data_IF_996169845059
#
_entry.id   IF_996169845059
#
_cell.length_a   1.000
_cell.length_b   1.000
_cell.length_c   1.000
_cell.angle_alpha   90.00
_cell.angle_beta   90.00
_cell.angle_gamma   90.00
#
_symmetry.space_group_name_H-M   'P 1'
#
loop_
_entity.id
_entity.type
_entity.pdbx_description
1 polymer ?
#
# COMPACT_ATOMS: atom_id res chain seq x y z
N UNK A 1 -0.21 -11.34 39.75
CA UNK A 1 -1.20 -12.00 38.35
C UNK A 1 -0.97 -10.72 38.28
N UNK A 2 -0.50 -10.67 36.63
CA UNK A 2 -0.46 -9.51 35.94
C UNK A 2 -1.35 -10.33 35.04
N UNK A 3 -2.76 -9.69 34.80
CA UNK A 3 -3.76 -9.38 33.84
C UNK A 3 -3.34 -8.35 32.89
N UNK A 4 -2.55 -8.82 31.84
CA UNK A 4 -1.88 -8.09 30.75
C UNK A 4 -3.12 -8.30 29.67
N UNK A 5 -4.45 -6.93 29.80
CA UNK A 5 -5.62 -6.62 28.85
C UNK A 5 -4.76 -6.67 27.62
N UNK A 6 -4.81 -8.42 27.13
CA UNK A 6 -4.11 -8.23 25.49
C UNK A 6 -4.77 -7.85 24.55
N UNK A 7 -4.07 -6.72 23.74
CA UNK A 7 -4.74 -6.11 22.81
C UNK A 7 -5.00 -7.28 21.71
N UNK A 8 -5.90 -7.80 21.67
CA UNK A 8 -6.44 -8.50 20.60
C UNK A 8 -7.53 -8.43 19.91
N UNK A 9 -8.27 -7.15 20.09
CA UNK A 9 -8.38 -6.51 18.90
C UNK A 9 -7.56 -5.26 18.22
N UNK A 10 -6.32 -5.30 19.06
CA UNK A 10 -5.47 -4.58 17.86
C UNK A 10 -4.35 -5.56 16.88
N UNK A 11 -4.19 -6.56 16.86
CA UNK A 11 -3.74 -7.97 16.64
C UNK A 11 -5.08 -8.22 15.29
N UNK A 12 -6.13 -8.12 15.33
CA UNK A 12 -6.86 -8.90 14.47
C UNK A 12 -7.30 -7.76 13.44
N UNK A 13 -6.58 -6.42 13.26
CA UNK A 13 -6.61 -5.37 12.21
C UNK A 13 -5.65 -5.76 11.15
N UNK A 14 -4.38 -6.49 11.72
CA UNK A 14 -3.26 -6.90 11.10
C UNK A 14 -3.59 -8.43 10.51
N UNK A 15 -4.90 -9.20 10.83
CA UNK A 15 -5.22 -10.12 10.00
C UNK A 15 -5.86 -10.28 9.21
N UNK A 16 -5.54 -10.36 7.89
CA UNK A 16 -6.26 -10.49 6.31
C UNK A 16 -5.54 -10.47 5.42
N UNK A 17 -6.01 -10.49 3.97
CA UNK A 17 -5.12 -9.93 2.88
C UNK A 17 -5.81 -8.79 2.24
N UNK A 18 -5.62 -8.06 1.53
CA UNK A 18 -6.16 -7.22 0.61
C UNK A 18 -7.13 -7.58 -0.32
N UNK A 19 -6.42 -9.15 -0.89
CA UNK A 19 -7.53 -10.15 -1.44
C UNK A 19 -8.83 -9.59 -1.31
N UNK A 20 -8.99 -10.19 0.26
CA UNK A 20 -10.11 -10.60 1.01
C UNK A 20 -10.87 -9.10 0.95
N UNK A 21 -10.04 -8.21 1.18
CA UNK A 21 -10.94 -6.77 1.04
C UNK A 21 -11.42 -6.44 -0.79
N UNK A 22 -10.55 -6.53 -1.55
CA UNK A 22 -11.51 -7.05 -3.06
C UNK A 22 -12.61 -7.55 -3.11
N UNK A 23 -12.50 -9.31 -2.76
CA UNK A 23 -13.35 -9.60 -2.79
C UNK A 23 -15.32 -9.09 -1.71
N UNK A 24 -14.61 -8.79 -0.85
CA UNK A 24 -15.69 -8.13 -0.18
C UNK A 24 -16.31 -6.52 -0.81
N UNK A 25 -15.56 -5.91 -1.92
CA UNK A 25 -16.00 -4.53 -2.82
C UNK A 25 -16.82 -5.32 -3.19
N UNK A 26 -16.68 -6.25 -4.43
CA UNK A 26 -16.98 -6.66 -5.21
C UNK A 26 -18.07 -7.66 -4.75
N UNK A 27 -18.18 -8.06 -3.62
CA UNK A 27 -19.95 -9.08 -2.29
C UNK A 27 -20.53 -7.87 -2.66
N UNK A 28 -20.28 -6.58 -2.06
CA UNK A 28 -21.11 -5.59 -1.72
C UNK A 28 -21.49 -4.52 -3.24
N UNK A 29 -21.07 -5.24 -4.40
CA UNK A 29 -21.67 -4.83 -5.97
C UNK A 29 -21.28 -3.54 -5.88
N UNK A 30 -19.91 -3.03 -5.43
CA UNK A 30 -19.63 -1.71 -5.52
C UNK A 30 -19.15 -1.69 -7.48
N UNK A 31 -19.43 -0.32 -8.10
CA UNK A 31 -19.00 -0.40 -9.20
C UNK A 31 -17.84 -0.85 -9.56
N UNK A 32 -17.58 -1.44 -10.67
CA UNK A 32 -16.11 -2.44 -10.94
C UNK A 32 -15.21 -1.00 -11.23
N UNK A 33 -15.02 -0.14 -11.60
CA UNK A 33 -13.86 1.39 -11.26
C UNK A 33 -13.01 0.81 -9.46
N UNK A 34 -14.40 1.12 -8.46
CA UNK A 34 -13.94 1.06 -7.20
C UNK A 34 -12.82 -0.22 -7.13
N UNK A 35 -13.10 -0.96 -7.48
CA UNK A 35 -12.01 -2.24 -7.66
C UNK A 35 -10.46 -1.91 -8.40
N UNK A 36 -11.05 -1.75 -9.87
CA UNK A 36 -9.50 -0.51 -10.20
C UNK A 36 -9.04 1.07 -8.85
N UNK A 37 -9.49 1.41 -8.62
CA UNK A 37 -9.78 2.53 -7.34
C UNK A 37 -8.72 1.58 -5.92
N UNK A 38 -9.25 0.57 -5.65
CA UNK A 38 -8.67 -0.26 -4.85
C UNK A 38 -7.25 -0.44 -4.96
N UNK A 39 -6.94 -1.29 -6.08
CA UNK A 39 -5.72 -1.76 -6.92
C UNK A 39 -5.21 -0.22 -6.83
N UNK A 40 -5.26 0.77 -7.36
CA UNK A 40 -4.14 1.98 -7.00
C UNK A 40 -4.36 2.43 -5.50
N UNK A 41 -4.85 1.89 -4.51
CA UNK A 41 -4.70 2.53 -3.53
C UNK A 41 -3.58 1.43 -3.03
N UNK A 42 -4.10 0.17 -2.93
CA UNK A 42 -2.86 -1.29 -2.55
C UNK A 42 -1.73 -0.55 -3.36
N UNK A 43 -1.48 -0.75 -4.63
CA UNK A 43 -0.56 -0.82 -5.40
C UNK A 43 -0.16 0.65 -4.96
N UNK A 44 0.18 2.14 -4.54
CA UNK A 44 0.33 2.94 -4.17
C UNK A 44 1.28 2.63 -3.05
N UNK A 45 0.48 2.20 -2.15
CA UNK A 45 1.10 1.66 -0.64
C UNK A 45 2.52 0.64 -1.00
N UNK A 46 2.38 0.12 -1.63
CA UNK A 46 3.40 -0.96 -1.63
C UNK A 46 4.70 -0.09 -2.32
N UNK A 47 4.41 0.92 -2.86
CA UNK A 47 5.05 1.84 -3.93
C UNK A 47 6.24 2.65 -2.92
N UNK A 48 5.22 3.17 -2.12
CA UNK A 48 6.03 4.19 -1.33
C UNK A 48 6.26 3.94 0.23
N UNK A 49 6.48 2.22 0.31
CA UNK A 49 6.49 1.54 1.33
C UNK A 49 5.51 1.72 3.01
N UNK A 50 5.09 1.94 2.60
CA UNK A 50 3.52 1.56 3.63
C UNK A 50 3.14 0.34 4.10
N UNK A 51 4.16 0.18 4.94
CA UNK A 51 3.76 -0.78 6.55
C UNK A 51 2.38 -0.82 7.16
N UNK A 52 1.93 0.49 7.12
CA UNK A 52 0.57 0.59 8.10
C UNK A 52 -0.67 0.38 7.34
N UNK A 53 -0.72 -0.13 6.27
CA UNK A 53 -2.23 -0.06 5.16
C UNK A 53 -2.88 -0.92 5.41
N UNK A 54 -3.50 -1.27 7.10
CA UNK A 54 -4.25 -2.17 7.91
C UNK A 54 -5.59 -1.71 7.54
N UNK A 55 -6.46 -2.66 7.66
CA UNK A 55 -7.89 -2.94 7.48
C UNK A 55 -8.79 -1.98 7.76
N UNK A 56 -8.73 -0.80 8.63
CA UNK A 56 -8.55 0.07 9.01
C UNK A 56 -8.69 1.62 7.93
N UNK A 57 -7.87 1.27 7.51
CA UNK A 57 -7.43 2.39 6.05
C UNK A 57 -8.08 2.37 4.58
N UNK A 58 -8.92 1.36 4.89
CA UNK A 58 -9.97 1.19 3.74
C UNK A 58 -11.33 1.51 4.03
N UNK A 59 -12.14 2.39 3.27
CA UNK A 59 -13.37 2.75 3.84
C UNK A 59 -14.45 2.54 2.70
N UNK A 60 -15.29 2.41 3.04
CA UNK A 60 -17.06 2.34 1.85
C UNK A 60 -17.51 3.57 2.51
N UNK A 61 -17.90 4.88 1.82
CA UNK A 61 -18.76 5.47 1.41
C UNK A 61 -19.90 5.24 1.23
N UNK A 62 -21.23 5.87 2.18
CA UNK A 62 -22.65 5.42 1.60
C UNK A 62 -23.59 7.16 1.46
N UNK A 63 -23.23 7.65 0.29
CA UNK A 63 -24.21 8.43 0.23
C UNK A 63 -25.89 7.87 0.32
N UNK A 64 -26.82 9.06 0.26
CA UNK A 64 -28.21 8.68 0.20
C UNK A 64 -28.86 8.32 -1.01
N UNK A 65 -29.10 7.37 -1.72
CA UNK A 65 -29.43 6.75 -2.54
C UNK A 65 -28.86 6.41 -3.80
N UNK A 66 -27.71 6.65 -2.91
CA UNK A 66 -26.36 6.59 -4.29
C UNK A 66 -25.90 4.86 -3.78
N UNK A 67 -24.81 4.57 -5.02
CA UNK A 67 -24.32 3.43 -4.74
C UNK A 67 -23.41 3.46 -4.01
N UNK A 68 -22.81 2.00 -2.97
CA UNK A 68 -21.72 2.18 -2.44
C UNK A 68 -20.48 2.51 -2.86
N UNK A 69 -19.69 3.03 -2.28
CA UNK A 69 -18.54 3.44 -3.46
C UNK A 69 -17.04 3.46 -2.02
N UNK A 70 -15.69 3.15 -2.86
CA UNK A 70 -14.70 3.44 -1.44
C UNK A 70 -14.18 4.65 -1.64
N UNK A 71 -13.47 5.09 -0.54
CA UNK A 71 -13.92 6.11 0.15
C UNK A 71 -12.19 6.50 -0.88
N UNK A 72 -12.13 8.09 -0.56
CA UNK A 72 -10.71 8.34 -1.25
C UNK A 72 -9.57 8.00 -0.03
N UNK A 73 -8.33 7.88 -1.05
CA UNK A 73 -7.32 7.60 -0.24
C UNK A 73 -7.10 8.09 1.03
N UNK A 74 -6.56 7.47 2.22
CA UNK A 74 -6.26 8.11 3.63
C UNK A 74 -5.09 7.50 3.98
N UNK A 75 -4.07 8.23 5.37
CA UNK A 75 -3.80 7.54 6.19
C UNK A 75 -2.55 6.59 5.37
N UNK A 76 -1.78 7.15 4.34
CA UNK A 76 -0.30 6.69 3.94
C UNK A 76 0.73 7.37 4.38
N UNK A 77 1.53 6.70 5.18
CA UNK A 77 3.00 6.55 5.04
C UNK A 77 4.07 5.97 4.97
N UNK A 78 5.02 6.15 4.14
CA UNK A 78 6.48 6.05 4.17
C UNK A 78 6.77 5.67 5.42
N UNK A 79 6.16 4.30 6.03
CA UNK A 79 6.47 3.68 7.23
C UNK A 79 7.87 3.02 7.04
N UNK A 80 8.36 2.77 5.89
CA UNK A 80 10.00 2.49 6.42
C UNK A 80 11.27 3.20 6.19
N UNK A 81 11.09 4.54 6.47
CA UNK A 81 12.12 5.21 6.89
C UNK A 81 11.94 6.00 8.23
N UNK A 82 11.52 5.01 9.18
CA UNK A 82 11.45 5.11 10.37
C UNK A 82 11.92 3.81 11.26
N UNK A 83 13.42 4.01 11.65
CA UNK A 83 13.95 2.46 12.21
C UNK A 83 13.56 2.72 14.05
N UNK A 84 13.80 1.37 14.34
CA UNK A 84 12.97 1.20 15.85
C UNK A 84 14.99 -0.09 16.13
N UNK A 85 14.45 -0.06 17.51
CA UNK A 85 15.49 -0.62 18.20
C UNK A 85 14.88 -2.03 19.10
N UNK A 86 15.00 -2.80 19.26
CA UNK A 86 14.20 -3.92 20.06
C UNK A 86 14.70 -3.68 21.74
N UNK A 87 15.69 -3.39 21.79
CA UNK A 87 16.37 -3.14 22.80
C UNK A 87 17.77 -2.58 23.24
N UNK A 88 17.50 -2.07 24.33
CA UNK A 88 18.82 -0.77 24.31
C UNK A 88 20.14 -1.93 23.83
N UNK A 89 21.19 -1.14 22.82
CA UNK A 89 22.33 -1.88 22.08
C UNK A 89 22.08 -2.85 21.02
N UNK A 90 20.46 -3.12 20.51
CA UNK A 90 20.48 -3.44 19.50
C UNK A 90 20.64 -2.34 18.11
N UNK A 91 20.88 -3.24 16.90
CA UNK A 91 20.85 -2.46 15.60
C UNK A 91 19.44 -2.19 15.46
N UNK A 92 19.44 -0.99 14.49
CA UNK A 92 18.07 -0.50 14.09
C UNK A 92 17.51 -1.19 13.05
N UNK A 93 16.37 -1.54 13.40
CA UNK A 93 15.65 -1.98 12.54
C UNK A 93 14.24 -1.28 12.08
N UNK A 94 14.42 -1.64 10.74
CA UNK A 94 12.80 -1.26 9.61
C UNK A 94 12.12 -1.81 9.53
N UNK A 95 10.74 -1.61 9.69
CA UNK A 95 9.58 -2.78 9.15
C UNK A 95 9.85 -2.64 7.67
N UNK A 96 10.19 -4.11 6.89
CA UNK A 96 9.96 -4.39 5.74
C UNK A 96 8.64 -5.15 5.30
N UNK A 97 7.57 -5.28 6.09
CA UNK A 97 6.65 -5.71 5.93
C UNK A 97 5.07 -4.90 5.58
N UNK A 98 4.30 -5.18 4.58
CA UNK A 98 3.21 -4.71 4.60
C UNK A 98 2.21 -5.03 5.68
N UNK A 99 1.08 -4.04 6.00
CA UNK A 99 0.34 -4.58 7.43
C UNK A 99 -0.56 -5.90 6.72
N UNK A 100 -1.42 -6.14 5.68
CA UNK A 100 -1.67 -7.42 5.62
C UNK A 100 -1.08 -8.29 4.35
N UNK A 101 -1.50 -9.30 3.86
CA UNK A 101 -0.77 -10.46 2.70
C UNK A 101 -1.56 -9.45 1.81
N UNK A 102 -0.52 -9.89 0.77
CA UNK A 102 -1.21 -9.06 -0.57
C UNK A 102 -2.95 -10.69 -0.57
N UNK A 103 -2.15 -11.50 -1.15
CA UNK A 103 -3.18 -13.20 -1.54
C UNK A 103 -3.54 -13.82 0.40
N UNK A 104 -5.01 -14.04 0.07
CA UNK A 104 -5.16 -14.76 0.52
C UNK A 104 -4.41 -16.04 1.19
N UNK A 105 -4.37 -16.63 2.03
CA UNK A 105 -4.11 -18.54 2.63
C UNK A 105 -2.97 -18.15 3.23
N UNK A 106 -2.70 -19.52 3.80
CA UNK A 106 -1.43 -19.94 5.04
C UNK A 106 -0.44 -19.81 4.40
N UNK A 107 -0.04 -20.22 2.89
CA UNK A 107 1.20 -19.84 2.60
C UNK A 107 1.72 -18.81 2.07
N UNK A 108 0.80 -17.40 2.18
CA UNK A 108 1.25 -16.29 1.69
C UNK A 108 1.83 -15.86 2.97
N UNK A 109 3.21 -14.34 3.02
CA UNK A 109 3.64 -13.56 3.79
C UNK A 109 3.15 -12.23 3.84
N UNK A 110 3.63 -11.26 4.50
CA UNK A 110 3.14 -9.69 4.37
C UNK A 110 4.39 -9.06 4.03
N UNK A 111 5.57 -9.96 3.42
CA UNK A 111 6.55 -9.04 2.35
C UNK A 111 5.88 -8.17 1.75
N UNK A 112 6.55 -7.18 1.44
CA UNK A 112 6.15 -6.66 -0.13
C UNK A 112 6.22 -7.65 -1.46
N UNK A 113 5.73 -7.47 -2.06
CA UNK A 113 5.11 -8.46 -3.23
C UNK A 113 6.14 -8.00 -4.52
N UNK A 114 6.26 -8.91 -5.24
CA UNK A 114 7.28 -8.82 -6.87
C UNK A 114 6.39 -7.74 -7.40
N UNK A 115 6.86 -7.13 -8.52
CA UNK A 115 6.04 -6.74 -9.58
C UNK A 115 5.40 -7.85 -10.46
N UNK A 116 5.88 -8.53 -10.55
CA UNK A 116 4.70 -9.74 -10.91
C UNK A 116 3.67 -10.29 -10.20
N UNK A 117 3.56 -10.45 -8.77
CA UNK A 117 2.38 -10.78 -7.59
C UNK A 117 1.69 -9.68 -7.69
N UNK A 118 2.49 -7.95 -7.68
CA UNK A 118 1.17 -7.02 -7.68
C UNK A 118 0.44 -6.63 -8.98
N UNK A 119 1.50 -7.17 -10.69
CA UNK A 119 0.41 -6.95 -11.69
C UNK A 119 -0.62 -8.34 -11.87
N UNK A 120 -0.35 -9.21 -11.12
CA UNK A 120 -1.09 -10.31 -10.89
C UNK A 120 -2.25 -10.17 -10.22
N UNK A 121 -2.39 -9.60 -8.98
CA UNK A 121 -3.35 -9.03 -8.04
C UNK A 121 -4.25 -8.00 -9.12
N UNK A 122 -3.34 -7.02 -9.61
CA UNK A 122 -4.14 -6.42 -10.23
C UNK A 122 -5.29 -6.70 -11.39
N UNK A 123 -4.28 -7.68 -12.08
CA UNK A 123 -6.14 -8.43 -13.32
C UNK A 123 -6.48 -9.30 -13.05
N UNK A 124 -6.17 -9.99 -11.96
CA UNK A 124 -6.97 -11.41 -11.17
C UNK A 124 -7.93 -11.11 -10.11
N UNK A 125 -7.52 -10.41 -9.63
CA UNK A 125 -8.63 -10.10 -7.97
C UNK A 125 -9.29 -8.68 -8.16
N UNK A 126 -8.64 -7.31 -9.09
CA UNK A 126 -9.01 -6.26 -8.69
C UNK A 126 -10.12 -6.26 -10.49
N UNK A 127 -9.50 -7.10 -11.30
CA UNK A 127 -10.24 -6.77 -12.71
C UNK A 127 -9.71 -5.66 -13.85
N UNK A 128 -8.23 -5.05 -13.01
CA UNK A 128 -7.85 -4.10 -14.11
C UNK A 128 -6.97 -4.79 -15.49
N UNK A 129 -7.66 -4.14 -16.24
CA UNK A 129 -7.12 -4.73 -17.79
C UNK A 129 -5.29 -4.49 -17.85
N UNK A 130 -4.34 -3.06 -17.60
CA UNK A 130 -3.59 -2.76 -18.13
C UNK A 130 -3.01 -2.22 -16.47
N UNK A 131 -2.57 -3.27 -15.56
CA UNK A 131 -2.14 -2.86 -14.24
C UNK A 131 -0.83 -2.16 -14.66
N UNK A 132 0.15 -2.77 -15.18
CA UNK A 132 1.14 -1.93 -15.56
C UNK A 132 1.35 -0.46 -16.11
N UNK A 133 0.14 0.61 -16.31
CA UNK A 133 0.06 1.57 -17.01
C UNK A 133 -0.46 2.54 -15.85
N UNK A 134 -1.18 1.76 -14.81
CA UNK A 134 -1.77 1.91 -13.45
C UNK A 134 -0.45 2.35 -12.64
N UNK A 135 0.66 1.18 -12.72
CA UNK A 135 1.97 1.30 -12.09
C UNK A 135 2.90 2.39 -12.36
N UNK A 136 3.14 2.73 -13.75
CA UNK A 136 3.80 3.68 -14.95
C UNK A 136 3.20 5.36 -13.84
N UNK A 137 1.98 5.22 -14.17
CA UNK A 137 1.12 6.69 -13.77
C UNK A 137 1.73 6.74 -12.24
N UNK A 138 1.55 5.68 -10.81
CA UNK A 138 1.78 6.35 -9.97
C UNK A 138 3.32 6.24 -9.79
N UNK A 139 4.45 6.16 -10.35
CA UNK A 139 5.43 6.17 -10.48
C UNK A 139 6.13 7.45 -10.63
N UNK A 140 5.17 8.10 -12.06
CA UNK A 140 5.53 9.22 -12.40
C UNK A 140 5.31 10.30 -11.77
N UNK A 141 4.09 10.17 -11.19
CA UNK A 141 3.45 11.05 -9.70
C UNK A 141 4.57 11.14 -8.80
N UNK A 142 4.81 10.04 -7.74
CA UNK A 142 5.81 9.84 -7.05
C UNK A 142 7.13 10.34 -7.56
N UNK A 143 7.71 10.80 -8.79
CA UNK A 143 8.91 11.62 -8.88
C UNK A 143 8.69 12.93 -8.88
N UNK A 144 7.26 13.04 -9.74
CA UNK A 144 6.73 14.55 -9.76
C UNK A 144 7.04 15.29 -8.08
N UNK A 145 6.36 14.27 -7.58
CA UNK A 145 6.39 14.72 -6.20
C UNK A 145 7.52 14.88 -5.28
N UNK A 146 8.80 13.89 -5.65
CA UNK A 146 9.64 13.61 -4.86
C UNK A 146 10.65 15.45 -5.48
N UNK A 147 10.63 15.35 -6.70
CA UNK A 147 10.83 16.74 -7.48
C UNK A 147 10.21 18.13 -6.83
N UNK A 148 9.06 18.34 -6.85
CA UNK A 148 8.62 19.20 -6.44
C UNK A 148 8.67 19.19 -4.97
N UNK A 149 9.30 18.37 -3.72
CA UNK A 149 9.39 18.15 -2.73
C UNK A 149 11.07 19.11 -2.05
N UNK A 150 11.97 18.69 -3.29
CA UNK A 150 12.96 19.20 -3.24
C UNK A 150 13.30 20.89 -3.19
N UNK A 151 12.06 21.37 -3.16
CA UNK A 151 11.70 22.88 -3.56
C UNK A 151 11.09 23.97 -2.39
N UNK A 152 10.54 22.48 -1.82
CA UNK A 152 9.65 22.83 -0.63
C UNK A 152 10.48 23.42 0.47
N UNK A 153 10.15 24.32 1.43
CA UNK A 153 10.96 24.63 2.55
C UNK A 153 10.17 24.18 4.17
N UNK A 154 8.85 23.49 3.80
CA UNK A 154 7.38 23.16 4.58
C UNK A 154 8.19 21.37 5.22
N UNK A 155 9.33 20.99 3.80
CA UNK A 155 9.85 19.48 4.10
C UNK A 155 11.47 19.44 4.71
N UNK A 156 11.64 18.84 5.86
CA UNK A 156 12.65 18.87 6.01
C UNK A 156 14.00 18.18 5.11
N UNK A 157 14.92 18.40 5.37
CA UNK A 157 15.81 17.90 3.87
C UNK A 157 16.68 16.73 4.69
N UNK A 158 16.41 16.29 5.53
CA UNK A 158 16.93 14.95 6.25
C UNK A 158 15.75 14.13 5.70
N UNK A 159 14.56 14.12 6.10
CA UNK A 159 13.34 13.46 5.78
C UNK A 159 13.41 13.06 4.54
N UNK A 160 13.65 14.03 3.70
CA UNK A 160 13.46 14.04 2.07
C UNK A 160 14.72 12.83 1.89
N UNK A 161 15.77 13.10 2.32
CA UNK A 161 17.29 12.51 1.93
C UNK A 161 17.03 10.98 2.34
N UNK A 162 15.86 10.44 3.49
CA UNK A 162 15.62 9.51 4.03
C UNK A 162 14.69 8.95 2.96
N UNK A 163 13.54 9.58 2.66
CA UNK A 163 11.83 8.99 1.59
C UNK A 163 12.49 8.45 0.37
N UNK A 164 13.86 9.30 -0.11
CA UNK A 164 13.93 9.54 -1.99
C UNK A 164 14.58 8.13 -2.33
N UNK A 165 15.29 7.97 -1.37
CA UNK A 165 16.13 5.85 -1.83
C UNK A 165 14.84 5.11 -2.05
N UNK A 166 14.08 5.29 -0.64
CA UNK A 166 12.85 4.49 -0.22
C UNK A 166 11.93 4.50 -1.48
N UNK A 167 11.64 5.97 -2.31
CA UNK A 167 10.19 5.66 -3.23
C UNK A 167 10.83 5.43 -4.51
N UNK A 168 12.67 5.56 -4.79
CA UNK A 168 13.03 5.09 -6.03
C UNK A 168 12.90 3.69 -6.03
N UNK A 169 13.07 3.05 -5.21
CA UNK A 169 12.97 1.48 -5.18
C UNK A 169 11.88 0.89 -5.51
N UNK A 170 10.60 1.78 -4.30
CA UNK A 170 8.92 1.64 -4.76
C UNK A 170 8.60 1.97 -6.51
N UNK A 171 9.38 2.67 -7.28
CA UNK A 171 9.17 3.57 -8.24
C UNK A 171 9.78 2.35 -9.75
N UNK A 172 10.47 1.45 -8.98
CA UNK A 172 11.27 -0.06 -9.65
C UNK A 172 9.77 -1.13 -9.85
N UNK A 173 8.53 -0.96 -9.20
CA UNK A 173 7.38 -2.03 -9.62
C UNK A 173 7.07 -1.09 -10.88
N UNK A 174 7.32 -0.18 -11.49
CA UNK A 174 6.73 0.53 -13.12
C UNK A 174 7.35 -0.52 -13.92
N UNK A 175 6.74 -1.13 -15.04
CA UNK A 175 7.49 -2.07 -16.26
C UNK A 175 8.03 -0.82 -16.99
N UNK A 176 9.03 -1.15 -17.30
CA UNK A 176 9.97 -0.26 -18.25
C UNK A 176 9.33 -0.35 -19.61
N UNK A 177 9.16 0.71 -19.94
CA UNK A 177 8.18 1.01 -21.64
C UNK A 177 8.99 -0.34 -22.23
N UNK A 178 7.59 -0.92 -23.33
CA UNK A 178 8.32 -2.00 -24.05
C UNK A 178 8.79 -0.73 -25.10
N UNK A 179 9.91 -0.19 -25.86
CA UNK A 179 10.06 0.24 -26.83
C UNK A 179 10.18 -0.82 -27.60
N UNK A 180 9.31 -0.46 -28.56
CA UNK A 180 8.60 -1.10 -29.84
C UNK A 180 9.62 -1.12 -30.74
N UNK A 181 10.44 -2.24 -31.36
CA UNK A 181 11.23 -2.27 -31.73
C UNK A 181 10.26 -2.11 -33.64
#
# INVERSE_FOLDING_TARGET
MDLRVRNALSERRYHGSYQRIAELLAYLQLPAENLHRFFEQVALSVMVRNGDGHLKNFAVTYGKGEAPSLSPLFDVVTAAVYTYTRYVGDIEHTDRTMALKLFAGKHHSKAYPTTEELMRFGTEVCGVVRPGSTLQRIAQAMQETLDDAKGDSRIPADLLAKMEPVWQNGMTYAPREQRSA
#
